data_IF_979944562135
#
_entry.id   IF_979944562135
#
_cell.length_a   1.000
_cell.length_b   1.000
_cell.length_c   1.000
_cell.angle_alpha   90.00
_cell.angle_beta   90.00
_cell.angle_gamma   90.00
#
_symmetry.space_group_name_H-M   'P 1'
#
loop_
_entity.id
_entity.type
_entity.pdbx_description
1 polymer ?
#
# COMPACT_ATOMS: atom_id res chain seq x y z
N UNK A 1 11.96 2.00 8.19
CA UNK A 1 13.20 2.24 7.12
C UNK A 1 12.64 2.97 5.79
N UNK A 2 12.74 4.61 5.39
CA UNK A 2 11.58 4.84 4.54
C UNK A 2 12.33 5.95 3.47
N UNK A 3 13.61 5.77 3.18
CA UNK A 3 14.80 6.48 2.42
C UNK A 3 14.25 6.78 1.20
N UNK A 4 13.61 6.26 0.61
CA UNK A 4 12.93 5.87 -0.42
C UNK A 4 12.11 7.37 -0.77
N UNK A 5 11.41 7.61 0.25
CA UNK A 5 10.13 8.48 -0.14
C UNK A 5 10.99 9.77 0.23
N UNK A 6 12.26 9.72 1.07
CA UNK A 6 12.84 10.89 1.14
C UNK A 6 13.15 11.30 -0.43
N UNK A 7 13.99 10.60 -0.68
CA UNK A 7 14.70 11.15 -1.98
C UNK A 7 13.06 11.34 -3.10
N UNK A 8 12.62 10.61 -3.41
CA UNK A 8 10.88 11.24 -3.92
C UNK A 8 10.57 12.28 -3.91
N UNK A 9 10.49 13.24 -2.66
CA UNK A 9 10.18 14.21 -1.98
C UNK A 9 11.36 15.55 -2.52
N UNK A 10 12.61 14.97 -2.49
CA UNK A 10 13.46 15.76 -2.73
C UNK A 10 13.97 16.09 -4.37
N UNK A 11 12.80 15.30 -5.02
CA UNK A 11 12.16 15.32 -6.01
C UNK A 11 11.74 15.76 -6.85
N UNK A 12 10.72 16.45 -5.95
CA UNK A 12 9.33 17.19 -5.99
C UNK A 12 7.91 16.39 -6.29
N UNK A 13 8.27 15.14 -5.39
CA UNK A 13 6.79 14.23 -5.49
C UNK A 13 6.09 14.51 -4.10
N UNK A 14 5.00 14.60 -4.25
CA UNK A 14 3.98 14.75 -2.94
C UNK A 14 3.86 13.07 -2.78
N UNK A 15 4.44 12.95 -1.72
CA UNK A 15 3.91 11.61 -1.15
C UNK A 15 2.72 11.74 -0.25
N UNK A 16 1.68 10.66 -0.22
CA UNK A 16 1.18 10.23 0.90
C UNK A 16 1.17 9.43 1.87
N UNK A 17 0.89 8.96 3.02
CA UNK A 17 1.39 7.80 3.18
C UNK A 17 0.56 6.80 3.97
N UNK A 18 0.40 5.48 4.66
CA UNK A 18 -0.56 4.72 4.84
C UNK A 18 0.02 3.65 5.54
N UNK A 19 -0.07 3.24 6.95
CA UNK A 19 -0.04 2.21 8.06
C UNK A 19 -1.51 1.77 7.97
N UNK A 20 -1.40 0.44 7.71
CA UNK A 20 -2.44 -0.74 7.71
C UNK A 20 -2.26 -1.98 8.24
N UNK A 21 -3.25 -2.41 8.52
CA UNK A 21 -3.50 -3.93 9.28
C UNK A 21 -3.34 -5.01 7.70
N UNK A 22 -2.74 -6.06 7.20
CA UNK A 22 -2.76 -6.99 6.47
C UNK A 22 -4.06 -7.60 6.58
N UNK A 23 -4.89 -7.84 7.56
CA UNK A 23 -5.93 -8.53 7.97
C UNK A 23 -7.14 -7.63 7.99
N UNK A 24 -6.57 -6.50 7.16
CA UNK A 24 -8.20 -5.23 7.04
C UNK A 24 -9.41 -6.38 6.38
N UNK A 25 -10.18 -5.87 6.44
CA UNK A 25 -11.25 -6.43 5.54
C UNK A 25 -11.35 -5.80 3.85
N UNK A 26 -12.26 -6.59 3.45
CA UNK A 26 -12.07 -5.28 1.77
C UNK A 26 -12.60 -4.02 2.02
N UNK A 27 -13.74 -3.87 2.78
CA UNK A 27 -14.49 -2.76 3.37
C UNK A 27 -13.55 -1.89 3.67
N UNK A 28 -12.89 -2.38 4.76
CA UNK A 28 -11.44 -1.71 5.90
C UNK A 28 -10.47 -0.87 4.49
N UNK A 29 -9.74 -1.72 3.50
CA UNK A 29 -9.11 -1.32 2.76
C UNK A 29 -9.74 -0.20 1.86
N UNK A 30 -10.89 -0.36 1.40
CA UNK A 30 -11.78 0.67 0.65
C UNK A 30 -11.70 2.05 1.25
N UNK A 31 -11.77 2.07 2.63
CA UNK A 31 -11.92 3.30 3.46
C UNK A 31 -10.03 3.87 3.47
N UNK A 32 -9.47 3.37 3.30
CA UNK A 32 -8.03 3.57 3.59
C UNK A 32 -7.41 4.10 2.62
N UNK A 33 -7.67 3.46 1.33
CA UNK A 33 -7.53 3.53 -0.10
C UNK A 33 -8.08 5.33 -0.27
N UNK A 34 -8.89 5.48 -0.23
CA UNK A 34 -10.20 6.52 -0.62
C UNK A 34 -9.06 7.96 0.81
N UNK A 35 -8.81 7.54 1.99
CA UNK A 35 -7.94 8.66 2.68
C UNK A 35 -6.66 8.94 1.97
N UNK A 36 -6.21 7.90 1.76
CA UNK A 36 -4.90 8.26 0.56
C UNK A 36 -4.82 8.83 -0.48
N UNK A 37 -6.15 8.76 -0.84
CA UNK A 37 -6.83 8.89 -2.11
C UNK A 37 -7.03 10.84 -2.30
N UNK A 38 -7.48 11.28 -0.73
CA UNK A 38 -7.68 12.56 -0.74
C UNK A 38 -6.61 13.52 -0.57
N UNK A 39 -5.48 12.78 -0.37
CA UNK A 39 -4.22 13.81 -0.15
C UNK A 39 -3.82 14.02 -1.31
N UNK A 40 -4.70 13.43 -2.73
CA UNK A 40 -3.89 13.76 -4.10
C UNK A 40 -2.70 13.89 -4.40
N UNK A 41 -2.05 13.05 -3.72
CA UNK A 41 -0.30 12.91 -4.33
C UNK A 41 0.20 12.32 -5.57
N UNK A 42 0.89 12.31 -6.25
CA UNK A 42 1.70 11.49 -7.19
C UNK A 42 2.45 10.52 -7.15
N UNK A 43 2.68 9.87 -5.48
CA UNK A 43 3.41 8.98 -4.65
C UNK A 43 2.46 8.37 -3.68
N UNK A 44 1.52 7.45 -3.58
CA UNK A 44 1.55 6.61 -2.62
C UNK A 44 1.76 5.44 -1.49
N UNK A 45 2.49 5.79 -0.79
CA UNK A 45 3.20 5.01 0.12
C UNK A 45 2.61 4.36 1.67
N UNK A 46 2.25 2.89 1.55
CA UNK A 46 1.56 2.41 2.16
C UNK A 46 2.26 1.38 2.75
N UNK A 47 2.58 0.81 4.11
CA UNK A 47 2.92 -0.37 5.08
C UNK A 47 1.88 -1.34 5.51
N UNK A 48 2.23 -2.06 5.65
CA UNK A 48 1.50 -3.27 6.50
C UNK A 48 1.83 -3.44 7.80
N UNK A 49 1.30 -3.44 9.02
CA UNK A 49 1.85 -3.80 10.38
C UNK A 49 2.08 -5.16 10.40
N UNK A 50 3.67 -5.37 10.75
CA UNK A 50 4.44 -6.58 11.02
C UNK A 50 3.58 -7.37 12.19
N UNK A 51 3.47 -8.51 11.36
CA UNK A 51 2.87 -9.75 12.28
C UNK A 51 1.38 -9.79 12.01
N UNK A 52 0.67 -8.96 10.82
CA UNK A 52 -0.57 -8.82 10.12
C UNK A 52 -0.70 -9.31 8.76
N UNK A 53 0.76 -9.87 8.32
CA UNK A 53 0.79 -10.11 6.69
C UNK A 53 0.67 -11.58 6.06
N UNK A 54 1.10 -12.41 7.25
CA UNK A 54 1.03 -14.25 7.12
C UNK A 54 -0.54 -14.54 8.01
N UNK A 55 -1.09 -15.57 6.55
CA UNK A 55 -2.15 -16.30 7.20
C UNK A 55 -2.13 -16.99 8.73
N UNK A 56 -3.07 -16.66 8.86
CA UNK A 56 -3.23 -17.25 10.29
C UNK A 56 -2.98 -18.93 10.14
N UNK A 57 -3.46 -19.25 9.11
CA UNK A 57 -3.21 -20.94 9.20
C UNK A 57 -1.92 -20.40 8.41
N UNK A 58 -1.15 -20.39 8.05
CA UNK A 58 0.14 -20.39 7.75
C UNK A 58 1.22 -20.48 8.77
N UNK A 59 2.13 -21.27 9.36
CA UNK A 59 3.27 -21.19 9.81
C UNK A 59 4.34 -20.81 8.78
N UNK A 60 4.87 -19.26 9.77
CA UNK A 60 6.24 -19.34 9.25
C UNK A 60 7.18 -19.47 9.57
N UNK A 61 7.63 -19.95 8.05
CA UNK A 61 8.89 -21.23 7.64
C UNK A 61 10.11 -21.01 7.46
N UNK A 62 10.04 -19.58 6.90
CA UNK A 62 11.24 -18.61 6.28
C UNK A 62 10.79 -16.85 6.74
N UNK A 63 12.24 -16.72 7.08
CA UNK A 63 12.85 -15.36 7.70
C UNK A 63 12.01 -13.98 6.37
N UNK A 64 11.21 -14.44 5.16
CA UNK A 64 10.56 -13.79 4.00
C UNK A 64 9.74 -13.57 4.00
N UNK A 65 8.83 -14.55 5.09
CA UNK A 65 7.16 -15.01 4.36
C UNK A 65 6.38 -13.35 4.86
N UNK A 66 6.57 -12.65 5.48
CA UNK A 66 6.00 -11.14 5.29
C UNK A 66 6.07 -10.50 4.45
N UNK A 67 7.16 -10.45 3.09
CA UNK A 67 7.85 -9.74 2.81
C UNK A 67 7.21 -10.18 1.47
N UNK A 68 6.73 -11.52 1.30
CA UNK A 68 6.36 -12.50 -0.03
C UNK A 68 5.01 -12.56 0.43
N UNK A 69 4.68 -12.23 1.27
CA UNK A 69 2.40 -12.42 1.94
C UNK A 69 1.96 -10.67 1.52
N UNK A 70 3.41 -9.89 1.60
CA UNK A 70 2.69 -8.42 1.18
C UNK A 70 1.66 -8.55 -0.19
N UNK A 71 2.26 -8.91 -1.02
CA UNK A 71 2.34 -8.84 -2.50
C UNK A 71 0.31 -9.60 -2.78
N UNK A 72 0.35 -10.54 -2.18
CA UNK A 72 -1.09 -11.38 -2.42
C UNK A 72 -2.49 -10.04 -1.62
N UNK A 73 -1.98 -9.67 -0.36
CA UNK A 73 -2.70 -8.80 0.49
C UNK A 73 -2.83 -7.38 -0.86
N UNK A 74 -1.70 -6.79 -0.75
CA UNK A 74 -1.55 -5.72 -1.95
C UNK A 74 -2.37 -6.05 -3.79
N UNK A 75 -2.45 -6.74 -3.95
CA UNK A 75 -2.86 -7.14 -5.67
C UNK A 75 -4.31 -7.44 -5.30
N UNK A 76 -5.07 -7.52 -4.39
CA UNK A 76 -6.32 -8.02 -3.87
C UNK A 76 -7.10 -6.53 -3.41
N UNK A 77 -6.30 -5.35 -2.93
CA UNK A 77 -6.52 -4.38 -2.95
C UNK A 77 -7.72 -3.38 -3.97
N UNK A 78 -8.44 -4.02 -4.53
CA UNK A 78 -9.75 -3.19 -5.62
C UNK A 78 -8.85 -1.30 -5.31
N UNK A 79 -9.03 -0.96 -4.95
CA UNK A 79 -8.83 0.57 -5.02
C UNK A 79 -7.50 1.16 -5.68
N UNK A 80 -6.71 0.06 -5.00
CA UNK A 80 -5.02 0.22 -5.52
C UNK A 80 -4.70 -0.11 -6.91
N UNK A 81 -6.04 -0.73 -7.42
CA UNK A 81 -5.87 -1.28 -9.04
C UNK A 81 -6.66 -0.50 -9.46
N UNK A 82 -7.52 0.08 -9.01
CA UNK A 82 -8.77 1.56 -10.22
C UNK A 82 -7.90 2.88 -9.74
N UNK A 83 -7.00 3.18 -9.15
CA UNK A 83 -6.05 3.92 -8.82
C UNK A 83 -5.34 3.95 -10.00
N UNK A 84 -4.31 3.03 -10.27
CA UNK A 84 -3.33 2.63 -10.87
C UNK A 84 -4.37 2.75 -12.53
N UNK A 85 -5.36 1.90 -12.72
CA UNK A 85 -6.12 2.78 -13.91
C UNK A 85 -6.75 3.52 -14.26
N UNK A 86 -6.65 4.61 -13.40
CA UNK A 86 -6.99 6.03 -13.65
C UNK A 86 -5.66 6.84 -14.15
N UNK A 87 -4.53 6.18 -13.74
CA UNK A 87 -3.59 7.05 -14.42
C UNK A 87 -3.37 6.96 -15.79
N UNK A 88 -3.20 8.52 -16.36
CA UNK A 88 -2.29 8.51 -17.64
C UNK A 88 -1.63 9.70 -17.66
N UNK A 89 -0.87 9.42 -18.61
CA UNK A 89 0.19 11.00 -19.15
C UNK A 89 -0.57 11.44 -19.49
N UNK A 90 -1.53 11.98 -20.00
CA UNK A 90 -2.20 13.38 -20.48
C UNK A 90 -3.39 13.52 -19.44
N UNK A 91 -3.60 12.92 -18.13
CA UNK A 91 -4.63 13.80 -17.46
C UNK A 91 -4.66 15.16 -17.31
N UNK A 92 -5.74 16.00 -18.13
CA UNK A 92 -5.44 17.31 -18.33
C UNK A 92 -6.82 18.02 -17.33
#
# INVERSE_FOLDING_TARGET
MNAITDILKKNGAKVAYGSWKGTYSSEEFTKVVKDIEKENANVNYSTLEKGTVIPKDIVETSKGGEHIYTWTIAYNIEGIRDWLFSQSKNNR
#
